data_IF_781595601805
#
_entry.id   IF_781595601805
#
_cell.length_a   1.000
_cell.length_b   1.000
_cell.length_c   1.000
_cell.angle_alpha   90.00
_cell.angle_beta   90.00
_cell.angle_gamma   90.00
#
_symmetry.space_group_name_H-M   'P 1'
#
loop_
_entity.id
_entity.type
_entity.pdbx_description
1 polymer ?
#
# COMPACT_ATOMS: atom_id res chain seq x y z
N UNK A 1 -11.57 13.14 -7.81
CA UNK A 1 -10.15 11.97 -7.40
C UNK A 1 -11.03 11.50 -5.81
N UNK A 2 -10.85 9.90 -6.11
CA UNK A 2 -11.43 9.48 -4.69
C UNK A 2 -10.01 9.74 -3.67
N UNK A 3 -10.67 10.06 -1.98
CA UNK A 3 -9.90 10.18 -1.78
C UNK A 3 -9.59 9.11 -0.60
N UNK A 4 -8.35 9.00 -0.71
CA UNK A 4 -7.93 7.58 -0.13
C UNK A 4 -6.97 8.04 1.65
N UNK A 5 -7.15 6.91 2.22
CA UNK A 5 -6.30 6.99 4.10
C UNK A 5 -4.91 6.83 3.58
N UNK A 6 -4.51 5.82 2.49
CA UNK A 6 -3.05 5.39 2.65
C UNK A 6 -2.38 6.65 1.79
N UNK A 7 -1.15 6.39 2.21
CA UNK A 7 0.13 7.17 1.21
C UNK A 7 0.97 6.37 1.01
N UNK A 8 1.54 7.05 -0.35
CA UNK A 8 3.01 6.50 -1.18
C UNK A 8 4.26 5.97 0.32
N UNK A 9 4.46 4.98 0.22
CA UNK A 9 5.57 4.66 1.83
C UNK A 9 5.33 3.84 3.09
N UNK A 10 3.25 4.28 2.94
CA UNK A 10 2.62 3.51 4.37
C UNK A 10 3.44 1.61 4.13
N UNK A 11 3.24 1.78 5.44
CA UNK A 11 3.74 0.02 5.36
C UNK A 11 1.74 -0.50 5.57
N UNK A 12 1.72 -1.74 4.83
CA UNK A 12 0.56 -2.28 4.52
C UNK A 12 0.48 -3.90 4.61
N UNK A 13 -0.48 -4.14 4.88
CA UNK A 13 -1.26 -5.81 5.01
C UNK A 13 -2.36 -6.27 4.24
N UNK A 14 -2.32 -7.30 3.26
CA UNK A 14 -3.43 -7.46 2.32
C UNK A 14 -4.25 -8.43 3.26
N UNK A 15 -5.55 -8.25 3.33
CA UNK A 15 -6.52 -8.26 4.46
C UNK A 15 -7.52 -9.55 3.49
N UNK A 16 -7.48 -9.74 2.25
CA UNK A 16 -8.29 -10.33 1.11
C UNK A 16 -7.88 -9.90 -0.19
N UNK A 17 -7.90 -11.22 -0.80
CA UNK A 17 -7.57 -11.25 -2.22
C UNK A 17 -6.35 -12.90 -1.92
N UNK A 18 -5.68 -13.10 -3.01
CA UNK A 18 -4.25 -14.47 -3.33
C UNK A 18 -3.49 -14.10 -2.40
N UNK A 19 -3.45 -13.09 -2.34
CA UNK A 19 -1.97 -12.44 -1.21
C UNK A 19 -2.46 -12.30 0.33
N UNK A 20 -3.48 -12.95 0.41
CA UNK A 20 -3.79 -12.47 2.16
C UNK A 20 -3.00 -12.54 3.64
N UNK A 21 -2.75 -11.55 4.10
CA UNK A 21 -1.72 -12.27 5.32
C UNK A 21 -0.24 -11.29 4.85
N UNK A 22 0.12 -11.11 3.71
CA UNK A 22 1.00 -10.78 3.26
C UNK A 22 1.49 -8.89 3.61
N UNK A 23 2.54 -8.65 4.11
CA UNK A 23 2.64 -7.41 4.49
C UNK A 23 3.91 -6.64 3.35
N UNK A 24 4.09 -5.17 2.98
CA UNK A 24 4.82 -4.72 2.58
C UNK A 24 4.63 -3.16 2.03
N UNK A 25 5.27 -2.75 1.50
CA UNK A 25 5.36 -1.06 1.15
C UNK A 25 4.60 -0.42 -0.13
N UNK A 26 3.97 0.66 0.52
CA UNK A 26 2.92 1.22 -1.37
C UNK A 26 3.88 1.97 -2.00
N UNK A 27 4.42 1.18 -3.03
CA UNK A 27 5.44 1.80 -4.29
C UNK A 27 4.69 2.87 -4.84
N UNK A 28 3.23 2.95 -5.02
CA UNK A 28 2.43 4.16 -5.75
C UNK A 28 0.99 3.87 -5.91
N UNK A 29 -0.14 4.59 -5.75
CA UNK A 29 -1.27 4.61 -5.43
C UNK A 29 -1.85 5.29 -6.47
N UNK A 30 -2.52 4.92 -7.45
CA UNK A 30 -3.70 5.32 -8.04
C UNK A 30 -4.84 5.62 -7.87
N UNK A 31 -4.97 7.15 -7.41
CA UNK A 31 -6.17 7.82 -6.81
C UNK A 31 -7.43 7.29 -8.02
N UNK A 32 -7.08 7.26 -9.64
CA UNK A 32 -8.73 7.28 -10.41
C UNK A 32 -9.10 5.87 -10.09
N UNK A 33 -8.89 4.99 -10.00
CA UNK A 33 -8.85 3.63 -10.07
C UNK A 33 -9.23 3.02 -8.58
N UNK A 34 -8.20 3.86 -7.53
CA UNK A 34 -8.62 3.69 -6.16
C UNK A 34 -7.88 2.10 -5.78
N UNK A 35 -6.31 1.78 -6.89
CA UNK A 35 -5.42 0.94 -6.43
C UNK A 35 -4.51 1.11 -6.01
N UNK A 36 -3.90 0.34 -5.51
CA UNK A 36 -1.99 0.74 -5.13
C UNK A 36 -1.47 -0.43 -5.22
N UNK A 37 0.05 -0.28 -5.63
CA UNK A 37 1.12 -1.47 -5.87
C UNK A 37 1.43 -1.57 -4.68
N UNK A 38 1.47 -2.59 -3.82
CA UNK A 38 2.40 -3.10 -2.92
C UNK A 38 3.26 -3.97 -3.32
N UNK A 39 4.96 -3.99 -2.87
CA UNK A 39 6.15 -4.07 -2.87
C UNK A 39 5.71 -5.51 -2.61
N UNK A 40 6.26 -6.67 -3.48
CA UNK A 40 5.79 -8.16 -3.36
C UNK A 40 4.89 -8.74 -2.98
N UNK A 41 3.87 -7.89 -3.99
CA UNK A 41 2.66 -8.55 -4.00
C UNK A 41 1.54 -8.40 -5.35
N UNK A 42 1.18 -9.24 -5.34
CA UNK A 42 0.32 -9.26 -6.46
C UNK A 42 1.45 -9.51 -7.62
N UNK A 43 2.03 -10.33 -7.47
CA UNK A 43 3.20 -10.81 -8.60
C UNK A 43 2.28 -11.11 -9.88
N UNK A 44 2.55 -11.01 -10.99
CA UNK A 44 2.24 -11.14 -12.29
C UNK A 44 2.54 -11.63 -13.87
N UNK A 45 3.06 -12.43 -14.11
CA UNK A 45 4.37 -13.12 -15.03
C UNK A 45 3.60 -12.08 -16.26
N UNK A 46 4.43 -10.87 -17.17
CA UNK A 46 4.44 -10.13 -18.36
C UNK A 46 5.29 -10.75 -19.33
N UNK A 47 4.59 -11.21 -20.15
CA UNK A 47 5.57 -11.42 -21.27
C UNK A 47 6.28 -9.99 -22.06
N UNK A 48 7.06 -9.40 -22.01
CA UNK A 48 7.83 -8.45 -22.91
C UNK A 48 8.70 -8.88 -23.88
N UNK A 49 8.12 -8.45 -24.98
CA UNK A 49 9.15 -8.07 -25.78
C UNK A 49 10.51 -7.34 -25.98
N UNK A 50 11.89 -7.94 -26.91
CA UNK A 50 13.53 -7.48 -26.70
C UNK A 50 13.13 -5.71 -27.01
N UNK A 51 13.70 -4.79 -25.43
CA UNK A 51 13.90 -3.38 -25.33
C UNK A 51 15.31 -3.32 -25.04
N UNK A 52 15.56 -2.03 -24.90
CA UNK A 52 16.80 -1.41 -24.72
C UNK A 52 17.58 -1.77 -23.11
N UNK A 53 16.22 -1.85 -22.51
CA UNK A 53 16.24 -2.26 -20.41
C UNK A 53 16.82 -3.68 -20.83
N UNK A 54 15.57 -4.49 -21.59
CA UNK A 54 15.90 -5.52 -21.77
C UNK A 54 16.10 -6.74 -23.27
N UNK A 55 17.26 -6.48 -23.08
CA UNK A 55 17.97 -7.31 -24.80
C UNK A 55 17.49 -8.60 -25.23
N UNK A 56 17.34 -9.61 -24.26
CA UNK A 56 16.92 -10.63 -24.14
C UNK A 56 15.38 -11.03 -24.18
N UNK A 57 14.90 -9.95 -24.02
CA UNK A 57 13.15 -10.34 -23.73
C UNK A 57 12.84 -11.38 -22.84
N UNK A 58 12.11 -11.85 -22.41
CA UNK A 58 11.29 -12.73 -21.72
C UNK A 58 10.16 -12.27 -20.86
N UNK A 59 9.73 -13.65 -20.13
CA UNK A 59 8.99 -13.17 -19.11
C UNK A 59 9.13 -12.58 -17.79
N UNK A 60 8.57 -11.41 -17.09
CA UNK A 60 9.28 -10.55 -16.42
C UNK A 60 8.13 -10.31 -15.23
N UNK A 61 8.52 -11.25 -13.93
CA UNK A 61 7.41 -10.80 -12.72
C UNK A 61 7.68 -9.31 -12.36
N UNK A 62 6.64 -8.71 -12.28
CA UNK A 62 5.87 -7.31 -11.95
C UNK A 62 4.91 -7.33 -11.31
N UNK A 63 5.28 -6.39 -10.11
CA UNK A 63 3.67 -6.26 -8.96
C UNK A 63 3.05 -5.56 -9.58
N UNK A 64 1.61 -6.30 -9.84
CA UNK A 64 -0.12 -5.53 -9.93
C UNK A 64 -0.34 -4.94 -9.37
N UNK A 65 -1.53 -3.73 -9.27
CA UNK A 65 -2.39 -2.87 -8.76
C UNK A 65 -3.41 -4.08 -7.30
N UNK A 66 -3.36 -3.58 -6.22
CA UNK A 66 -4.44 -4.41 -5.13
C UNK A 66 -5.40 -2.93 -5.01
N UNK A 67 -6.71 -3.40 -4.79
CA UNK A 67 -7.79 -2.41 -4.47
C UNK A 67 -7.12 -1.73 -2.95
N UNK A 68 -7.65 -0.82 -3.10
CA UNK A 68 -7.16 0.39 -1.76
C UNK A 68 -8.27 -0.17 -0.76
N UNK A 69 -9.29 -1.14 -0.50
CA UNK A 69 -10.09 -1.22 0.35
C UNK A 69 -9.86 -2.67 0.90
N UNK A 70 -8.61 -3.32 0.47
CA UNK A 70 -7.95 -4.56 0.33
C UNK A 70 -7.01 -4.77 1.70
N UNK A 71 -6.58 -3.54 1.92
CA UNK A 71 -5.27 -3.29 2.35
C UNK A 71 -5.38 -2.35 4.07
N UNK A 72 -4.91 -2.69 4.85
CA UNK A 72 -5.14 -2.14 6.10
C UNK A 72 -3.64 -2.22 6.65
N UNK A 73 -3.03 -0.46 7.11
CA UNK A 73 -1.93 0.27 7.32
C UNK A 73 -1.71 -1.15 8.82
N UNK A 74 -0.15 -0.97 8.97
CA UNK A 74 0.66 -1.71 9.87
C UNK A 74 1.22 -1.33 10.74
N UNK A 75 0.83 -1.19 11.99
CA UNK A 75 1.20 -0.48 12.70
C UNK A 75 2.97 -0.96 13.08
N UNK A 76 4.04 -0.34 14.18
CA UNK A 76 5.49 -0.78 14.24
C UNK A 76 5.32 -2.51 15.13
N UNK A 77 3.99 -2.43 15.95
CA UNK A 77 3.93 -3.86 16.40
C UNK A 77 3.38 -4.95 15.27
N UNK A 78 3.18 -4.69 14.47
CA UNK A 78 3.03 -5.71 13.03
C UNK A 78 1.35 -6.10 13.15
N UNK A 79 -0.06 -5.36 13.76
CA UNK A 79 -1.13 -5.34 13.99
C UNK A 79 -1.55 -4.52 12.83
N UNK A 80 -2.42 -5.09 12.00
CA UNK A 80 -2.76 -4.07 10.77
C UNK A 80 -4.12 -3.44 11.92
N UNK A 81 -4.27 -2.06 11.19
CA UNK A 81 -5.53 -1.71 12.11
C UNK A 81 -5.87 0.09 11.29
N UNK A 82 -7.25 0.39 11.33
CA UNK A 82 -7.84 1.19 10.75
C UNK A 82 -7.39 2.78 11.29
N UNK A 83 -7.18 3.81 10.51
CA UNK A 83 -6.67 4.92 10.86
C UNK A 83 -8.31 6.17 11.30
N UNK A 84 -7.47 6.60 12.30
CA UNK A 84 -8.16 7.76 12.65
C UNK A 84 -7.40 9.00 12.67
N UNK A 85 -8.17 10.40 12.29
CA UNK A 85 -7.58 11.90 12.29
C UNK A 85 -7.70 12.25 13.69
N UNK A 86 -7.13 13.40 14.13
CA UNK A 86 -7.34 13.65 15.46
C UNK A 86 -6.82 14.91 15.27
N UNK A 87 -6.77 15.88 15.53
CA UNK A 87 -6.10 17.63 15.87
C UNK A 87 -5.03 17.31 17.37
N UNK A 88 -3.76 17.75 16.93
CA UNK A 88 -3.25 17.95 17.69
C UNK A 88 -3.07 18.87 18.73
N UNK A 89 -4.17 19.15 20.18
CA UNK A 89 -3.72 20.54 20.58
C UNK A 89 -2.56 21.59 20.61
N UNK A 90 -1.22 20.70 20.49
CA UNK A 90 -0.24 21.51 20.76
C UNK A 90 0.83 22.48 19.70
N UNK A 91 0.10 21.62 18.44
CA UNK A 91 0.65 21.83 17.16
C UNK A 91 -0.23 22.65 16.35
N UNK A 92 -1.60 22.19 16.35
CA UNK A 92 -2.89 22.32 15.53
C UNK A 92 -2.56 21.91 14.26
N UNK A 93 -1.84 20.81 14.27
CA UNK A 93 -1.58 19.86 12.78
C UNK A 93 -2.58 18.55 13.16
N UNK A 94 -3.43 18.15 11.86
CA UNK A 94 -4.02 16.93 11.33
C UNK A 94 -2.98 15.70 11.57
N UNK A 95 -3.25 15.25 12.60
CA UNK A 95 -2.32 13.92 12.67
C UNK A 95 -2.69 12.74 12.49
N UNK A 96 -2.48 11.80 11.53
CA UNK A 96 -3.09 10.15 11.42
C UNK A 96 -2.67 9.29 13.00
N UNK A 97 -3.99 8.82 13.17
CA UNK A 97 -3.32 8.18 14.34
C UNK A 97 -3.57 6.47 14.22
N UNK A 98 -3.62 5.26 14.62
CA UNK A 98 -3.94 3.76 14.59
C UNK A 98 -5.36 4.05 15.63
N UNK A 99 -6.46 3.25 14.99
CA UNK A 99 -7.62 3.19 16.12
C UNK A 99 -7.17 2.35 17.28
N UNK A 100 -6.26 1.43 16.56
CA UNK A 100 -6.06 0.01 18.13
C UNK A 100 -5.25 0.70 19.10
N UNK A 101 -4.23 1.21 18.82
CA UNK A 101 -2.98 1.01 19.99
C UNK A 101 -3.02 2.78 20.03
N UNK A 102 -3.52 3.60 19.27
CA UNK A 102 -3.42 5.08 19.16
C UNK A 102 -2.76 6.02 19.11
N UNK A 103 -1.50 5.30 18.25
CA UNK A 103 0.15 5.45 18.27
C UNK A 103 0.21 5.85 16.66
N UNK A 104 1.12 7.10 16.35
CA UNK A 104 0.99 7.99 15.12
C UNK A 104 1.67 7.25 14.28
N UNK A 105 0.95 6.93 12.97
CA UNK A 105 1.06 7.02 12.03
C UNK A 105 2.32 7.74 11.44
N UNK A 106 3.49 7.54 11.32
CA UNK A 106 4.84 7.74 10.50
C UNK A 106 4.65 8.16 9.00
#
# INVERSE_FOLDING_TARGET
MKKTYLKKDDNVQIMTGRDKGKKGRIISINRLKYTAIVEGANLVSKHTKPNQDNPKGGVIKKEASINISNLLLVDSKGKPSKIGKRINKKTGKKERFFKTTGDLVK
#
